data_IF_321126358528
#
_entry.id   IF_321126358528
#
_cell.length_a   1.000
_cell.length_b   1.000
_cell.length_c   1.000
_cell.angle_alpha   90.00
_cell.angle_beta   90.00
_cell.angle_gamma   90.00
#
_symmetry.space_group_name_H-M   'P 1'
#
loop_
_entity.id
_entity.type
_entity.pdbx_description
1 polymer ?
#
# COMPACT_ATOMS: atom_id res chain seq x y z
N UNK A 1 4.37 -23.69 -30.96
CA UNK A 1 4.36 -23.27 -29.71
C UNK A 1 3.69 -21.45 -29.50
N UNK A 2 3.58 -21.35 -28.15
CA UNK A 2 2.84 -20.34 -27.65
C UNK A 2 1.61 -20.25 -27.91
N UNK A 3 0.63 -20.71 -27.12
CA UNK A 3 -0.44 -21.11 -26.92
C UNK A 3 -0.83 -21.00 -25.12
N UNK A 4 -0.79 -20.02 -24.77
CA UNK A 4 -1.09 -19.58 -22.91
C UNK A 4 -1.78 -18.27 -22.98
N UNK A 5 -1.99 -17.37 -23.47
CA UNK A 5 -2.27 -15.98 -23.33
C UNK A 5 -3.60 -15.53 -23.65
N UNK A 6 -4.92 -16.92 -23.55
CA UNK A 6 -6.30 -16.46 -23.85
C UNK A 6 -7.46 -17.00 -22.85
N UNK A 7 -7.06 -16.92 -21.42
CA UNK A 7 -8.28 -17.78 -20.92
C UNK A 7 -8.55 -17.23 -19.30
N UNK A 8 -7.89 -16.20 -19.02
CA UNK A 8 -8.25 -15.53 -17.30
C UNK A 8 -9.18 -14.17 -17.29
N UNK A 9 -9.94 -14.20 -18.39
CA UNK A 9 -11.02 -12.71 -18.41
C UNK A 9 -12.16 -12.64 -17.90
N UNK A 10 -12.35 -13.70 -16.70
CA UNK A 10 -13.94 -13.68 -16.75
C UNK A 10 -14.38 -14.43 -15.38
N UNK A 11 -13.42 -14.24 -14.11
CA UNK A 11 -13.99 -14.99 -12.82
C UNK A 11 -13.70 -14.11 -11.39
N UNK A 12 -13.51 -12.63 -11.75
CA UNK A 12 -13.96 -11.84 -10.82
C UNK A 12 -14.99 -11.14 -11.11
N UNK A 13 -16.51 -12.13 -10.50
CA UNK A 13 -17.52 -11.17 -10.53
C UNK A 13 -16.97 -9.84 -9.93
N UNK A 14 -18.17 -8.88 -10.01
CA UNK A 14 -18.60 -7.27 -9.42
C UNK A 14 -18.41 -7.36 -8.62
N UNK A 15 -16.67 -8.13 -7.21
CA UNK A 15 -16.31 -8.11 -5.90
C UNK A 15 -15.71 -7.08 -5.99
N UNK A 16 -16.34 -5.34 -5.56
CA UNK A 16 -15.27 -4.56 -5.03
C UNK A 16 -13.93 -5.22 -3.79
N UNK A 17 -12.99 -5.31 -4.23
CA UNK A 17 -12.03 -5.30 -3.19
C UNK A 17 -11.43 -4.29 -2.40
N UNK A 18 -11.24 -4.40 -0.72
CA UNK A 18 -10.96 -3.17 -0.20
C UNK A 18 -9.55 -3.16 0.67
N UNK A 19 -8.96 -2.10 -0.23
CA UNK A 19 -7.07 -1.47 -0.01
C UNK A 19 -7.40 -0.94 1.46
N UNK A 20 -6.75 -1.00 2.39
CA UNK A 20 -6.16 0.18 3.31
C UNK A 20 -5.01 0.46 3.19
N UNK A 21 -4.88 1.84 2.92
CA UNK A 21 -3.29 2.65 2.32
C UNK A 21 -3.05 3.11 3.92
N UNK A 22 -2.16 2.94 4.60
CA UNK A 22 -1.82 3.16 5.47
C UNK A 22 -0.50 3.20 5.94
N UNK A 23 0.71 4.61 6.98
CA UNK A 23 1.97 4.51 7.22
C UNK A 23 1.30 6.33 7.65
N UNK A 24 2.87 6.27 8.16
CA UNK A 24 3.10 7.48 9.04
C UNK A 24 2.75 8.90 7.93
N UNK A 25 2.14 9.80 8.41
CA UNK A 25 1.77 11.69 8.25
C UNK A 25 3.14 11.51 6.99
N UNK A 26 2.91 12.46 6.55
CA UNK A 26 3.76 12.86 4.88
C UNK A 26 4.86 11.98 4.48
N UNK A 27 3.97 10.67 4.53
CA UNK A 27 4.71 9.42 3.68
C UNK A 27 4.16 9.19 2.18
N UNK A 28 2.59 10.51 2.11
CA UNK A 28 2.99 10.29 0.12
C UNK A 28 1.04 9.61 0.28
N UNK A 29 0.69 9.12 0.78
CA UNK A 29 -0.42 8.37 0.75
C UNK A 29 -1.55 8.99 -0.02
N UNK A 30 -1.84 9.54 0.17
CA UNK A 30 -3.08 10.85 -0.35
C UNK A 30 -2.65 10.93 -1.85
N UNK A 31 -1.35 11.05 -1.94
CA UNK A 31 -0.83 12.06 -3.20
C UNK A 31 -0.60 10.25 -3.99
N UNK A 32 -0.46 9.50 -3.44
CA UNK A 32 -0.53 8.03 -4.35
C UNK A 32 -1.95 7.63 -4.78
N UNK A 33 -2.85 7.43 -4.19
CA UNK A 33 -4.24 7.58 -4.30
C UNK A 33 -4.60 8.00 -5.15
N UNK A 34 -4.26 9.75 -5.55
CA UNK A 34 -4.87 10.60 -6.44
C UNK A 34 -4.00 10.01 -7.77
N UNK A 35 -2.87 9.52 -7.72
CA UNK A 35 -1.86 9.57 -8.53
C UNK A 35 -2.62 8.23 -9.36
N UNK A 36 -3.27 7.11 -8.48
CA UNK A 36 -3.50 6.03 -9.02
C UNK A 36 -5.55 6.17 -9.59
N UNK A 37 -5.91 7.41 -9.35
CA UNK A 37 -6.91 7.70 -9.63
C UNK A 37 -7.16 8.46 -10.89
N UNK A 38 -6.52 9.62 -11.14
CA UNK A 38 -6.92 10.42 -11.75
C UNK A 38 -5.58 10.92 -12.81
N UNK A 39 -4.17 9.94 -12.64
CA UNK A 39 -2.69 9.92 -13.04
C UNK A 39 -1.97 11.18 -13.39
N UNK A 40 -2.50 12.13 -12.46
CA UNK A 40 -2.41 13.57 -11.97
C UNK A 40 -1.86 13.44 -10.69
N UNK A 41 -0.48 14.23 -10.62
CA UNK A 41 -0.39 14.58 -9.44
C UNK A 41 -0.90 15.95 -8.71
N UNK A 42 -1.94 15.82 -7.49
CA UNK A 42 -2.88 16.54 -6.46
C UNK A 42 -1.67 16.81 -5.39
N UNK A 43 -1.50 18.68 -5.22
CA UNK A 43 -0.90 19.38 -3.88
C UNK A 43 -2.07 18.73 -3.05
N UNK A 44 -2.09 17.80 -1.89
CA UNK A 44 -2.39 17.37 -0.92
C UNK A 44 -2.18 18.25 0.26
N UNK A 45 -3.25 18.26 0.93
CA UNK A 45 -3.02 18.31 2.87
C UNK A 45 -3.31 17.49 3.56
N UNK A 46 -2.16 17.09 4.57
CA UNK A 46 -2.35 15.82 5.55
C UNK A 46 -4.04 15.64 5.79
N UNK A 47 -4.11 14.52 5.39
CA UNK A 47 -5.75 13.91 5.69
C UNK A 47 -5.61 13.81 7.21
N UNK A 48 -6.89 14.24 7.78
CA UNK A 48 -7.44 14.40 8.94
C UNK A 48 -8.55 13.06 8.80
N UNK A 49 -8.54 12.24 9.58
CA UNK A 49 -9.38 11.12 9.98
C UNK A 49 -9.26 9.77 8.80
N UNK A 50 -10.05 9.65 7.98
CA UNK A 50 -9.66 9.24 6.41
C UNK A 50 -10.58 9.33 5.91
N UNK A 51 -9.95 9.51 4.26
CA UNK A 51 -10.96 9.04 3.16
C UNK A 51 -10.88 8.42 2.02
N UNK A 52 -12.22 8.01 1.53
CA UNK A 52 -12.71 7.00 0.82
C UNK A 52 -12.68 6.76 -1.01
N UNK A 53 -12.08 6.52 -1.72
CA UNK A 53 -12.12 6.67 -3.01
C UNK A 53 -12.74 5.01 -3.75
N UNK A 54 -13.08 5.51 -4.76
CA UNK A 54 -13.16 4.27 -5.42
C UNK A 54 -11.87 4.54 -7.04
N UNK A 55 -11.26 3.13 -6.59
CA UNK A 55 -10.11 3.33 -7.67
C UNK A 55 -10.66 1.99 -8.69
N UNK A 56 -10.43 2.04 -10.07
CA UNK A 56 -10.52 1.55 -11.15
C UNK A 56 -9.11 1.54 -11.73
N UNK A 57 -8.81 -0.13 -11.45
CA UNK A 57 -7.31 -0.13 -12.01
C UNK A 57 -7.08 -1.05 -12.86
N UNK A 58 -6.93 -1.14 -13.88
CA UNK A 58 -7.59 -2.73 -15.55
C UNK A 58 -8.93 -2.66 -15.36
N UNK A 59 -9.40 -3.87 -14.88
CA UNK A 59 -10.85 -4.76 -14.99
C UNK A 59 -11.06 -4.75 -13.54
N UNK A 60 -10.54 -4.18 -12.29
CA UNK A 60 -10.67 -4.52 -11.41
C UNK A 60 -10.51 -3.23 -10.19
N UNK A 61 -12.05 -3.49 -9.62
CA UNK A 61 -12.37 -2.10 -8.50
C UNK A 61 -11.96 -1.79 -7.13
N UNK A 62 -11.39 -0.88 -6.74
CA UNK A 62 -11.14 -0.87 -5.58
C UNK A 62 -11.38 -0.06 -4.82
N UNK A 63 -12.29 -0.48 -3.43
CA UNK A 63 -12.34 0.69 -2.42
C UNK A 63 -11.40 0.50 -1.58
N UNK A 64 -10.87 1.98 -1.41
CA UNK A 64 -9.24 2.45 -0.71
C UNK A 64 -9.74 3.18 -0.31
N UNK A 65 -9.25 2.97 1.63
CA UNK A 65 -9.24 4.05 2.31
C UNK A 65 -8.21 4.29 2.75
N UNK A 66 -7.47 5.73 2.38
CA UNK A 66 -7.11 6.27 3.01
C UNK A 66 -6.72 7.20 4.33
N UNK A 67 -5.84 6.71 5.35
CA UNK A 67 -5.73 7.03 6.77
C UNK A 67 -5.07 7.90 7.39
N UNK A 68 -5.41 8.79 8.39
CA UNK A 68 -4.51 9.97 8.35
C UNK A 68 -3.26 9.48 9.26
N UNK A 69 -2.02 9.60 8.89
CA UNK A 69 -0.58 9.22 9.20
C UNK A 69 -0.57 9.68 10.74
N UNK A 70 -1.14 10.78 11.29
CA UNK A 70 -0.91 11.51 12.63
C UNK A 70 -1.00 10.22 13.76
N UNK A 71 0.37 11.01 14.63
CA UNK A 71 0.25 10.00 15.94
C UNK A 71 -1.32 9.82 16.65
N UNK A 72 -1.83 11.31 16.86
CA UNK A 72 -3.56 11.17 17.16
C UNK A 72 -3.94 10.14 16.88
N UNK A 73 -4.31 9.78 15.62
CA UNK A 73 -4.84 9.61 14.45
C UNK A 73 -4.59 8.02 14.69
N UNK A 74 -3.07 7.70 14.55
CA UNK A 74 -2.92 5.64 14.52
C UNK A 74 -3.80 5.00 15.39
N UNK A 75 -4.14 4.67 16.77
CA UNK A 75 -4.90 4.16 17.62
C UNK A 75 -6.08 3.81 16.56
N UNK A 76 -6.77 4.78 15.88
CA UNK A 76 -7.96 4.19 15.14
C UNK A 76 -8.15 3.52 14.23
N UNK A 77 -6.57 3.35 13.35
CA UNK A 77 -6.94 2.14 12.22
C UNK A 77 -7.17 0.84 12.37
N UNK A 78 -7.28 0.54 13.49
CA UNK A 78 -8.15 -0.85 13.78
C UNK A 78 -9.39 -0.88 13.56
N UNK A 79 -10.00 0.15 13.87
CA UNK A 79 -11.45 0.57 13.04
C UNK A 79 -11.59 0.17 11.97
N UNK A 80 -10.61 0.14 10.86
CA UNK A 80 -11.06 0.13 9.72
C UNK A 80 -10.68 -1.58 8.85
N UNK A 81 -9.81 -2.56 10.02
CA UNK A 81 -9.25 -3.20 9.39
C UNK A 81 -9.78 -4.59 9.20
N UNK A 82 -11.71 -4.87 9.49
CA UNK A 82 -12.48 -5.86 8.77
C UNK A 82 -12.51 -5.77 7.84
N UNK A 83 -12.42 -6.84 6.94
CA UNK A 83 -12.82 -7.19 5.69
C UNK A 83 -11.95 -6.44 4.64
N UNK A 84 -10.77 -6.19 4.81
CA UNK A 84 -9.43 -5.45 3.88
C UNK A 84 -8.94 -7.00 3.32
N UNK A 85 -9.00 -6.80 2.14
CA UNK A 85 -8.10 -7.59 1.28
C UNK A 85 -6.51 -7.36 1.16
N UNK A 86 -6.48 -6.45 1.39
CA UNK A 86 -5.02 -5.61 1.13
C UNK A 86 -4.70 -4.65 1.88
N UNK A 87 -3.40 -4.35 2.43
CA UNK A 87 -2.63 -3.13 3.45
C UNK A 87 -1.53 -2.94 2.04
N UNK A 88 -1.72 -1.45 1.74
CA UNK A 88 -0.91 -0.89 1.19
C UNK A 88 -0.28 -0.35 2.29
N UNK A 89 1.14 -0.28 2.78
CA UNK A 89 1.92 0.50 3.76
C UNK A 89 3.01 1.52 3.08
N UNK A 90 3.06 2.95 3.53
CA UNK A 90 3.57 3.84 2.20
C UNK A 90 4.78 4.39 3.13
N UNK A 91 5.90 4.03 2.97
CA UNK A 91 7.37 4.85 3.58
C UNK A 91 7.51 5.75 3.01
N UNK A 92 7.89 6.91 4.12
CA UNK A 92 8.43 7.99 3.14
C UNK A 92 10.23 7.64 3.63
N UNK A 93 11.23 7.41 2.36
CA UNK A 93 12.48 6.46 2.55
C UNK A 93 13.34 7.86 2.73
N UNK A 94 13.06 9.04 2.65
CA UNK A 94 13.85 10.16 3.35
C UNK A 94 13.99 9.97 5.03
N UNK A 95 12.69 9.77 5.34
CA UNK A 95 12.73 9.91 6.60
C UNK A 95 13.40 8.90 7.62
N UNK A 96 14.39 8.68 7.66
CA UNK A 96 15.27 7.98 8.74
C UNK A 96 14.89 7.99 9.92
N UNK A 97 14.94 9.20 10.55
CA UNK A 97 14.50 9.02 12.05
C UNK A 97 13.23 8.97 12.85
N UNK A 98 12.10 8.57 11.62
CA UNK A 98 10.51 8.35 12.24
C UNK A 98 10.73 6.72 11.75
N UNK A 99 11.99 6.31 11.09
CA UNK A 99 11.53 4.69 10.44
C UNK A 99 11.53 3.77 11.74
N UNK A 100 11.98 3.80 12.73
CA UNK A 100 11.46 3.12 13.67
C UNK A 100 10.28 3.14 14.34
N UNK A 101 9.47 4.38 14.42
CA UNK A 101 7.82 4.42 14.88
C UNK A 101 7.36 3.53 13.43
N UNK A 102 7.33 3.83 11.79
CA UNK A 102 6.90 3.24 11.45
C UNK A 102 6.94 1.36 11.27
N UNK A 103 7.66 1.35 11.36
CA UNK A 103 8.09 -0.38 11.98
C UNK A 103 7.40 -1.03 13.28
N UNK A 104 7.31 0.07 14.29
CA UNK A 104 6.62 -0.37 14.80
C UNK A 104 5.21 0.22 15.06
N UNK A 105 4.30 0.64 14.38
CA UNK A 105 3.01 0.92 13.77
C UNK A 105 2.77 -0.33 12.39
N UNK A 106 3.81 -0.68 11.81
CA UNK A 106 3.62 -1.67 11.20
C UNK A 106 3.69 -3.01 11.49
N UNK A 107 4.24 -3.82 13.02
CA UNK A 107 4.38 -4.17 13.33
C UNK A 107 3.20 -4.74 14.17
N UNK A 108 2.56 -3.72 15.11
CA UNK A 108 1.42 -3.31 15.12
C UNK A 108 -0.06 -4.18 15.04
N UNK A 109 0.05 -3.24 13.79
CA UNK A 109 -1.01 -3.45 12.77
C UNK A 109 -0.82 -4.78 12.24
N UNK A 110 0.07 -5.36 12.13
CA UNK A 110 0.24 -7.14 11.18
C UNK A 110 0.11 -8.07 12.49
N UNK A 111 0.12 -7.64 13.53
CA UNK A 111 -0.41 -8.52 14.72
C UNK A 111 -2.10 -9.04 14.86
N UNK A 112 -3.37 -7.85 14.44
CA UNK A 112 -4.36 -7.97 14.42
C UNK A 112 -4.86 -9.05 13.67
N UNK A 113 -5.65 -10.02 14.41
CA UNK A 113 -6.17 -11.10 13.84
C UNK A 113 -7.10 -10.56 12.33
N UNK A 114 -7.54 -9.50 11.96
CA UNK A 114 -8.57 -9.03 11.39
C UNK A 114 -7.76 -9.04 9.76
N UNK A 115 -6.21 -8.86 10.00
CA UNK A 115 -5.57 -8.85 8.68
C UNK A 115 -4.61 -9.81 8.51
N UNK A 116 -4.71 -11.02 9.11
CA UNK A 116 -4.20 -12.08 9.16
C UNK A 116 -4.28 -12.50 7.33
N UNK A 117 -5.14 -12.69 6.56
CA UNK A 117 -5.65 -12.80 5.38
C UNK A 117 -5.23 -11.88 3.84
N UNK A 118 -5.04 -10.51 5.08
CA UNK A 118 -4.44 -9.57 3.91
C UNK A 118 -3.12 -9.32 3.24
N UNK A 119 -3.35 -9.34 1.91
CA UNK A 119 -1.93 -9.07 0.95
C UNK A 119 -1.38 -7.81 1.38
N UNK A 120 0.21 -7.80 2.02
CA UNK A 120 0.90 -6.88 2.36
C UNK A 120 1.86 -6.28 1.26
N UNK A 121 1.42 -4.79 0.52
CA UNK A 121 2.36 -4.17 -0.10
C UNK A 121 3.28 -2.78 0.15
N UNK A 122 4.54 -2.73 -0.02
CA UNK A 122 5.11 -1.55 0.92
C UNK A 122 5.51 -1.20 -0.13
N UNK A 123 5.26 0.38 -0.07
CA UNK A 123 5.68 1.40 -0.87
C UNK A 123 6.60 2.16 -0.35
N UNK A 124 7.85 1.83 -0.93
CA UNK A 124 9.59 2.51 -0.18
C UNK A 124 8.95 4.03 -1.30
N UNK A 125 8.53 4.77 -0.85
CA UNK A 125 8.41 6.23 -1.64
C UNK A 125 8.65 7.37 -1.51
N UNK A 126 8.75 8.42 -2.53
CA UNK A 126 9.57 9.50 -2.57
C UNK A 126 11.19 8.98 -3.13
N UNK A 127 11.54 8.35 -3.57
CA UNK A 127 12.88 7.72 -4.30
C UNK A 127 13.38 8.70 -5.49
N UNK A 128 12.47 9.48 -5.61
CA UNK A 128 13.11 10.56 -6.95
C UNK A 128 13.66 11.42 -5.49
N UNK A 129 14.32 11.87 -4.47
CA UNK A 129 14.79 12.47 -3.66
C UNK A 129 16.12 11.62 -3.30
N UNK A 130 17.12 12.58 -3.56
CA UNK A 130 18.70 12.19 -3.10
C UNK A 130 18.86 11.69 -2.11
N UNK A 131 19.71 10.97 -1.65
CA UNK A 131 20.11 10.46 0.09
C UNK A 131 18.69 9.65 0.42
N UNK A 132 17.77 9.35 -0.12
CA UNK A 132 16.85 8.21 0.38
C UNK A 132 17.10 7.03 0.82
N UNK A 133 16.59 6.50 1.39
CA UNK A 133 16.69 5.21 1.67
C UNK A 133 16.45 4.13 0.49
N UNK A 134 17.45 3.20 0.37
CA UNK A 134 17.24 1.70 -0.82
C UNK A 134 16.11 1.04 -0.18
N UNK A 135 15.83 -0.25 -1.03
CA UNK A 135 14.74 -0.86 -0.84
C UNK A 135 15.46 -2.06 0.22
N UNK A 136 16.70 -2.34 0.24
CA UNK A 136 17.14 -2.88 1.43
C UNK A 136 17.76 -2.56 2.93
N UNK A 137 17.52 -1.46 2.70
CA UNK A 137 17.59 -0.50 3.87
C UNK A 137 16.29 -0.34 4.74
N UNK A 138 15.95 -0.09 3.91
CA UNK A 138 13.78 0.18 4.23
C UNK A 138 13.26 -1.47 4.56
N UNK A 139 14.08 -2.24 3.79
CA UNK A 139 13.42 -4.10 4.57
C UNK A 139 14.13 -4.17 5.99
N UNK A 140 15.30 -4.22 5.88
CA UNK A 140 16.05 -4.38 7.40
C UNK A 140 15.66 -3.44 8.58
N UNK A 141 15.21 -2.33 8.59
CA UNK A 141 15.06 -1.34 8.99
C UNK A 141 13.57 -1.12 9.59
N UNK A 142 12.41 -2.15 8.92
CA UNK A 142 11.25 -2.66 9.03
C UNK A 142 11.35 -4.18 10.03
N UNK A 143 12.20 -4.60 9.60
CA UNK A 143 12.31 -6.55 10.01
C UNK A 143 11.71 -7.29 9.16
N UNK A 144 11.88 -6.79 8.20
CA UNK A 144 10.70 -7.76 7.13
C UNK A 144 11.01 -9.16 6.97
N UNK A 145 12.42 -9.58 7.44
CA UNK A 145 12.69 -10.86 7.85
C UNK A 145 12.01 -11.84 8.92
N UNK A 146 11.37 -10.85 9.86
CA UNK A 146 10.27 -11.69 10.58
C UNK A 146 8.84 -11.84 9.97
N UNK A 147 8.42 -11.50 9.22
CA UNK A 147 7.56 -12.12 8.49
C UNK A 147 7.27 -13.47 7.30
N UNK A 148 7.40 -14.31 8.35
CA UNK A 148 7.77 -15.95 7.79
C UNK A 148 6.11 -16.40 7.26
N UNK A 149 4.89 -15.69 7.50
CA UNK A 149 3.56 -16.02 7.30
C UNK A 149 2.71 -15.63 6.25
N UNK A 150 3.44 -14.49 5.85
CA UNK A 150 2.64 -13.15 4.80
C UNK A 150 2.90 -13.11 3.39
N UNK A 151 2.09 -13.07 2.45
CA UNK A 151 1.86 -12.60 1.36
C UNK A 151 2.43 -10.89 1.62
N UNK A 152 3.73 -11.09 1.37
CA UNK A 152 4.39 -9.36 1.12
C UNK A 152 5.46 -8.88 0.13
N UNK A 153 5.64 -7.89 -0.52
CA UNK A 153 6.54 -7.31 -1.66
C UNK A 153 6.78 -5.51 -1.37
N UNK A 154 7.77 -5.18 -1.82
CA UNK A 154 8.24 -4.25 -1.17
C UNK A 154 8.77 -3.32 -2.50
N UNK A 155 8.18 -2.33 -3.00
CA UNK A 155 8.27 -1.38 -4.26
C UNK A 155 8.92 -0.49 -4.02
N UNK A 156 10.10 0.27 -5.05
CA UNK A 156 10.49 1.62 -5.06
C UNK A 156 9.83 2.40 -5.66
N UNK A 157 8.93 3.87 -5.39
CA UNK A 157 7.68 4.28 -5.80
C UNK A 157 7.87 5.95 -5.78
N UNK A 158 7.74 6.25 -6.65
CA UNK A 158 7.79 8.07 -6.11
C UNK A 158 5.90 8.38 -6.29
N UNK A 159 5.10 8.48 -6.00
CA UNK A 159 3.83 9.20 -6.21
C UNK A 159 4.04 10.31 -6.93
N UNK A 160 4.92 11.27 -6.46
CA UNK A 160 5.35 12.61 -7.28
C UNK A 160 5.90 12.28 -9.35
N UNK A 161 6.32 11.41 -9.57
CA UNK A 161 6.70 11.13 -10.87
C UNK A 161 5.80 9.74 -11.25
N UNK A 162 5.01 9.42 -10.16
CA UNK A 162 4.45 8.17 -10.55
C UNK A 162 5.20 6.87 -11.29
N UNK A 163 6.23 7.26 -10.60
CA UNK A 163 7.45 5.31 -10.56
C UNK A 163 7.06 4.32 -9.68
N UNK A 164 6.95 3.28 -10.42
CA UNK A 164 6.52 1.74 -9.80
C UNK A 164 5.55 1.89 -9.13
N UNK A 165 4.34 2.51 -9.41
CA UNK A 165 2.82 2.61 -8.89
C UNK A 165 2.54 1.09 -9.65
N UNK A 166 2.37 1.67 -11.03
CA UNK A 166 1.69 0.26 -11.73
C UNK A 166 2.43 -1.27 -11.74
N UNK A 167 4.12 -1.07 -11.48
CA UNK A 167 4.53 -2.24 -10.80
C UNK A 167 4.02 -3.04 -10.17
N UNK A 168 3.85 -2.11 -8.47
CA UNK A 168 2.98 -2.61 -7.39
C UNK A 168 1.70 -2.78 -7.54
N UNK A 169 0.72 -2.34 -8.51
CA UNK A 169 -0.85 -2.14 -8.45
C UNK A 169 -0.94 -3.60 -9.27
N UNK A 170 0.25 -3.86 -10.57
CA UNK A 170 0.33 -5.37 -11.50
C UNK A 170 0.19 -6.12 -10.06
N UNK A 171 1.64 -6.20 -9.60
CA UNK A 171 1.56 -7.53 -8.55
C UNK A 171 0.40 -7.49 -7.61
N UNK A 172 -0.23 -6.72 -6.86
CA UNK A 172 -0.99 -6.85 -5.99
C UNK A 172 -2.60 -7.27 -6.58
N UNK A 173 -2.67 -7.04 -8.01
CA UNK A 173 -4.24 -7.42 -8.49
C UNK A 173 -3.80 -9.17 -8.70
N UNK A 174 -2.40 -9.60 -9.74
CA UNK A 174 -2.29 -10.71 -9.78
C UNK A 174 -1.70 -11.24 -8.37
N UNK A 175 -1.68 -11.13 -7.09
CA UNK A 175 -1.20 -11.84 -6.33
C UNK A 175 -3.36 -11.94 -5.69
N UNK A 176 -3.77 -11.23 -5.51
CA UNK A 176 -4.91 -11.32 -5.36
C UNK A 176 -6.43 -11.76 -5.72
N UNK A 177 -5.90 -12.05 -7.11
CA UNK A 177 -6.47 -13.07 -8.04
C UNK A 177 -6.23 -14.18 -7.61
N UNK A 178 -4.60 -14.53 -7.30
CA UNK A 178 -4.15 -16.15 -7.17
C UNK A 178 -4.14 -16.35 -5.71
N UNK A 179 -4.75 -15.38 -4.69
CA UNK A 179 -4.53 -15.98 -3.26
C UNK A 179 -6.30 -16.26 -2.65
N UNK A 180 -7.06 -16.83 -3.69
CA UNK A 180 -7.86 -17.48 -3.40
C UNK A 180 -8.27 -18.73 -3.55
#
# INVERSE_FOLDING_TARGET
>A
MGGFYSYFKSLFGEKELRILILGLDGAGKTTILYRLQVGEVVTTIPTIGFNVEQVTYKNIKFQVWDLGGQTTIRPYWRCYYSNTDAVVYVIDSVDRERMGIAKDELMYMLKEEELNGAILTILANKQDVEGCMNVTEIHQALGLDSLKNRTFQIFKTSAKKGIGLDEAMDWLCNTLQNHK
#
